data_IF_164055122144
#
_entry.id   IF_164055122144
#
_cell.length_a   1.000
_cell.length_b   1.000
_cell.length_c   1.000
_cell.angle_alpha   90.00
_cell.angle_beta   90.00
_cell.angle_gamma   90.00
#
_symmetry.space_group_name_H-M   'P 1'
#
loop_
_entity.id
_entity.type
_entity.pdbx_description
1 polymer ?
#
# COMPACT_ATOMS: atom_id res chain seq x y z
N UNK A 1 42.96 -36.67 -21.45
CA UNK A 1 42.48 -34.90 -22.38
C UNK A 1 41.38 -34.39 -21.33
N UNK A 2 41.91 -33.33 -20.88
CA UNK A 2 41.51 -32.55 -20.21
C UNK A 2 40.45 -31.31 -20.77
N UNK A 3 39.79 -31.14 -20.57
CA UNK A 3 39.02 -30.18 -21.31
C UNK A 3 38.68 -28.99 -19.84
N UNK A 4 39.68 -27.91 -19.94
CA UNK A 4 39.89 -27.15 -19.08
C UNK A 4 38.90 -25.95 -19.39
N UNK A 5 37.63 -26.02 -18.58
CA UNK A 5 36.57 -24.81 -18.53
C UNK A 5 37.80 -23.72 -18.35
N UNK A 6 37.36 -22.65 -19.25
CA UNK A 6 37.45 -21.40 -19.58
C UNK A 6 36.38 -20.76 -18.69
N UNK A 7 36.83 -20.63 -17.83
CA UNK A 7 35.78 -19.39 -16.92
C UNK A 7 36.00 -17.89 -17.04
N UNK A 8 36.20 -17.34 -18.26
CA UNK A 8 36.06 -16.28 -18.78
C UNK A 8 35.69 -15.36 -17.29
N UNK A 9 36.39 -14.90 -16.39
CA UNK A 9 36.28 -13.74 -15.85
C UNK A 9 35.22 -12.58 -16.04
N UNK A 10 34.05 -12.16 -15.67
CA UNK A 10 33.18 -11.40 -16.02
C UNK A 10 33.86 -9.74 -15.99
N UNK A 11 34.10 -8.62 -17.13
CA UNK A 11 34.82 -7.87 -17.45
C UNK A 11 34.82 -6.96 -16.33
N UNK A 12 36.14 -6.50 -15.36
CA UNK A 12 36.66 -5.92 -14.82
C UNK A 12 36.10 -4.20 -14.52
N UNK A 13 35.24 -3.67 -15.87
CA UNK A 13 35.15 -2.13 -15.91
C UNK A 13 33.37 -2.26 -15.48
N UNK A 14 33.30 -1.26 -14.41
CA UNK A 14 32.63 -0.20 -14.23
C UNK A 14 32.71 -0.22 -12.86
N UNK A 15 33.38 0.17 -12.07
CA UNK A 15 33.11 1.33 -10.83
C UNK A 15 32.34 2.05 -11.39
N UNK A 16 31.23 2.51 -11.03
CA UNK A 16 30.08 4.00 -11.13
C UNK A 16 29.60 3.82 -10.14
N UNK A 17 29.30 4.88 -8.95
CA UNK A 17 28.95 5.28 -8.12
C UNK A 17 27.88 6.10 -8.66
N UNK A 18 26.53 4.92 -8.94
CA UNK A 18 25.13 6.07 -9.41
C UNK A 18 24.14 5.28 -9.51
N UNK A 19 23.70 4.51 -7.93
CA UNK A 19 22.45 4.56 -7.74
C UNK A 19 21.80 5.31 -7.71
N UNK A 20 21.19 6.16 -8.42
CA UNK A 20 20.10 7.41 -8.04
C UNK A 20 19.39 8.01 -9.27
N UNK A 21 20.49 8.44 -10.82
CA UNK A 21 20.11 8.90 -11.60
C UNK A 21 20.33 8.92 -12.80
N UNK A 22 20.73 8.17 -13.23
CA UNK A 22 19.74 7.75 -15.07
C UNK A 22 19.22 6.93 -15.46
N UNK A 23 18.28 7.57 -16.17
CA UNK A 23 17.00 6.70 -16.82
C UNK A 23 17.62 4.94 -16.89
N UNK A 24 16.85 4.54 -16.09
CA UNK A 24 16.77 2.63 -16.32
C UNK A 24 15.16 2.72 -17.31
N UNK A 25 15.73 2.23 -18.38
CA UNK A 25 14.63 1.63 -19.52
C UNK A 25 14.50 0.70 -18.92
N UNK A 26 12.58 0.53 -18.69
CA UNK A 26 11.64 -0.05 -17.77
C UNK A 26 11.19 -1.88 -18.16
N UNK A 27 12.06 -1.93 -18.91
CA UNK A 27 12.26 -3.77 -18.91
C UNK A 27 13.42 -4.55 -17.84
N UNK A 28 14.15 -4.19 -17.60
CA UNK A 28 15.57 -4.88 -16.75
C UNK A 28 15.74 -5.07 -15.09
N UNK A 29 14.82 -4.09 -14.51
CA UNK A 29 14.74 -4.72 -12.99
C UNK A 29 13.43 -5.72 -12.68
N UNK A 30 14.28 -6.67 -12.15
CA UNK A 30 13.89 -8.13 -11.56
C UNK A 30 13.73 -8.10 -10.12
N UNK A 31 13.04 -8.58 -9.40
CA UNK A 31 13.27 -8.50 -7.98
C UNK A 31 14.60 -9.99 -7.70
N UNK A 32 15.06 -9.81 -6.60
CA UNK A 32 16.30 -10.14 -6.68
C UNK A 32 15.89 -10.78 -5.00
N UNK A 33 16.39 -11.88 -4.95
CA UNK A 33 16.42 -12.55 -3.51
C UNK A 33 17.75 -12.52 -2.97
N UNK A 34 17.58 -12.57 -1.74
CA UNK A 34 19.52 -12.49 -1.33
C UNK A 34 19.42 -13.78 -0.41
N UNK A 35 18.09 -14.41 0.09
CA UNK A 35 18.23 -16.20 0.26
C UNK A 35 16.87 -16.16 -0.35
N UNK A 36 17.56 -17.53 -1.11
CA UNK A 36 16.44 -18.45 -2.21
C UNK A 36 15.67 -19.08 -1.20
N UNK A 37 14.39 -19.94 -1.55
CA UNK A 37 13.68 -20.64 -0.49
C UNK A 37 14.25 -22.04 -0.61
N UNK A 38 14.75 -22.60 -1.43
CA UNK A 38 15.77 -24.16 -1.04
C UNK A 38 16.59 -23.44 -0.19
N UNK A 39 17.17 -22.01 0.04
CA UNK A 39 17.84 -22.30 1.31
C UNK A 39 17.15 -21.25 2.95
N UNK A 40 15.75 -21.90 2.45
CA UNK A 40 15.13 -21.16 3.67
C UNK A 40 14.90 -19.61 3.12
N UNK A 41 14.88 -19.22 2.18
CA UNK A 41 14.22 -17.78 1.63
C UNK A 41 12.92 -17.39 1.83
N UNK A 42 12.75 -16.43 1.84
CA UNK A 42 11.06 -15.92 2.03
C UNK A 42 11.03 -15.17 1.10
N UNK A 43 9.50 -14.98 0.58
CA UNK A 43 8.81 -13.42 -0.05
C UNK A 43 8.90 -12.33 0.88
N UNK A 44 9.53 -12.18 1.83
CA UNK A 44 9.35 -11.01 2.56
C UNK A 44 10.06 -10.26 1.69
N UNK A 45 9.63 -8.60 1.98
CA UNK A 45 10.52 -7.15 1.76
C UNK A 45 11.47 -7.23 1.56
N UNK A 46 11.89 -7.55 3.52
CA UNK A 46 13.08 -7.63 4.14
C UNK A 46 14.22 -8.76 3.01
N UNK A 47 13.47 -9.32 2.40
CA UNK A 47 15.06 -10.55 1.58
C UNK A 47 14.30 -10.41 0.06
N UNK A 48 13.89 -9.17 -0.35
CA UNK A 48 14.08 -8.69 -2.00
C UNK A 48 15.04 -7.62 -2.04
N UNK A 49 15.70 -7.50 -2.98
CA UNK A 49 16.37 -6.55 -3.70
C UNK A 49 16.12 -6.36 -5.16
N UNK A 50 16.46 -4.85 -5.74
CA UNK A 50 16.48 -5.07 -6.92
C UNK A 50 17.88 -5.42 -7.88
N UNK A 51 17.58 -5.86 -9.11
CA UNK A 51 18.70 -6.16 -9.74
C UNK A 51 18.37 -6.41 -11.00
N UNK A 52 19.44 -6.16 -12.24
CA UNK A 52 19.08 -6.38 -13.35
C UNK A 52 18.89 -7.99 -13.40
N UNK A 53 17.99 -8.26 -14.60
CA UNK A 53 18.36 -9.61 -15.59
C UNK A 53 19.31 -10.78 -15.56
N UNK A 54 20.65 -9.54 -15.80
CA UNK A 54 21.46 -11.23 -15.70
C UNK A 54 21.96 -10.86 -14.64
N UNK A 55 22.22 -10.21 -13.85
CA UNK A 55 22.72 -10.44 -12.45
C UNK A 55 21.95 -11.19 -11.50
N UNK A 56 20.26 -10.97 -11.40
CA UNK A 56 19.44 -12.67 -10.62
C UNK A 56 19.72 -13.78 -11.76
N UNK A 57 19.73 -14.24 -12.92
CA UNK A 57 20.02 -15.15 -13.33
C UNK A 57 21.71 -15.03 -12.89
N UNK A 58 22.58 -14.98 -13.22
CA UNK A 58 24.10 -15.41 -12.91
C UNK A 58 24.04 -15.89 -11.27
N UNK A 59 23.24 -15.31 -10.50
CA UNK A 59 23.12 -15.12 -9.09
C UNK A 59 22.27 -16.63 -8.78
N UNK A 60 21.09 -17.27 -9.81
CA UNK A 60 20.39 -18.33 -9.24
C UNK A 60 20.31 -18.73 -7.84
N UNK A 61 20.36 -19.72 -7.52
CA UNK A 61 19.96 -20.15 -6.31
C UNK A 61 21.29 -20.19 -5.44
N UNK A 62 22.19 -18.99 -5.79
CA UNK A 62 23.72 -19.37 -4.56
C UNK A 62 23.11 -18.11 -3.20
N UNK A 63 23.50 -18.25 -2.30
CA UNK A 63 23.20 -17.17 -1.74
C UNK A 63 24.16 -15.50 -1.67
N UNK A 64 23.63 -14.72 -1.24
CA UNK A 64 24.03 -13.44 -1.78
C UNK A 64 26.07 -13.44 -1.14
N UNK A 65 26.33 -13.83 -0.13
CA UNK A 65 27.28 -14.04 0.41
C UNK A 65 28.22 -14.79 -0.43
N UNK A 66 28.03 -15.22 -1.00
CA UNK A 66 28.58 -16.87 -2.08
C UNK A 66 28.86 -15.81 -2.99
N UNK A 67 27.53 -15.18 -3.66
CA UNK A 67 27.84 -14.62 -5.14
C UNK A 67 28.82 -13.32 -5.19
N UNK A 68 28.88 -12.45 -4.16
CA UNK A 68 29.32 -11.87 -3.65
C UNK A 68 31.01 -11.65 -2.99
N UNK A 69 31.36 -12.78 -3.04
CA UNK A 69 33.10 -13.12 -2.30
C UNK A 69 34.05 -12.30 -2.77
N UNK A 70 34.20 -12.14 -3.96
CA UNK A 70 34.77 -10.75 -4.59
C UNK A 70 34.30 -9.26 -4.19
N UNK A 71 33.14 -8.96 -3.70
CA UNK A 71 32.97 -7.94 -3.45
C UNK A 71 32.15 -7.67 -2.44
N UNK A 72 32.76 -7.67 -1.15
CA UNK A 72 32.29 -7.98 0.57
C UNK A 72 31.47 -6.70 0.88
N UNK A 73 32.10 -5.71 0.86
CA UNK A 73 31.35 -3.78 0.47
C UNK A 73 29.60 -3.89 0.44
N UNK A 74 29.88 -4.60 -0.69
CA UNK A 74 28.76 -4.73 -1.80
C UNK A 74 27.59 -5.68 -0.90
N UNK A 75 27.94 -7.03 -0.31
CA UNK A 75 27.26 -7.80 0.07
C UNK A 75 26.63 -7.23 1.33
N UNK A 76 27.60 -6.60 2.18
CA UNK A 76 27.08 -5.63 3.28
C UNK A 76 25.88 -4.72 2.86
N UNK A 77 25.85 -3.79 2.37
CA UNK A 77 25.12 -2.77 1.94
C UNK A 77 24.28 -3.38 1.44
N UNK A 78 23.62 -4.38 0.83
CA UNK A 78 22.68 -4.86 0.08
C UNK A 78 22.27 -6.01 1.28
N UNK A 79 22.88 -6.36 2.43
CA UNK A 79 22.28 -7.17 3.47
C UNK A 79 21.54 -6.31 4.64
N UNK A 80 22.36 -5.06 4.81
CA UNK A 80 22.06 -3.71 5.54
C UNK A 80 20.52 -3.22 4.86
N UNK A 81 20.49 -2.99 3.48
CA UNK A 81 19.33 -2.30 3.37
C UNK A 81 17.91 -3.20 3.56
N UNK A 82 18.53 -4.53 2.82
CA UNK A 82 17.14 -5.42 3.41
C UNK A 82 17.16 -6.21 5.06
N UNK A 83 17.55 -5.17 6.33
CA UNK A 83 17.67 -5.56 7.36
C UNK A 83 16.90 -4.42 7.76
N UNK A 84 17.06 -3.40 7.01
CA UNK A 84 16.48 -1.66 7.23
C UNK A 84 15.03 -1.99 7.29
N UNK A 85 14.73 -1.31 8.79
CA UNK A 85 13.61 -0.95 9.41
C UNK A 85 12.54 -0.56 8.66
N UNK A 86 11.49 -0.97 8.75
CA UNK A 86 10.25 -0.10 8.19
C UNK A 86 9.45 0.95 8.59
N UNK A 87 10.14 1.88 8.88
CA UNK A 87 9.34 2.59 9.55
C UNK A 87 8.20 3.32 9.71
N UNK A 88 7.88 3.70 8.10
CA UNK A 88 6.29 3.72 7.98
C UNK A 88 5.29 2.80 8.12
N UNK A 89 5.59 1.37 8.20
CA UNK A 89 5.09 0.41 8.04
C UNK A 89 4.78 0.26 9.89
N UNK A 90 6.04 0.66 10.47
CA UNK A 90 5.90 0.70 11.93
C UNK A 90 5.05 1.50 12.80
N UNK A 91 5.04 2.78 11.84
CA UNK A 91 4.14 4.00 12.47
C UNK A 91 2.77 3.65 12.60
N UNK A 92 2.09 2.60 10.81
CA UNK A 92 0.81 2.60 10.95
C UNK A 92 0.31 1.41 11.50
N UNK A 93 1.38 0.63 12.24
CA UNK A 93 1.03 -0.73 13.07
C UNK A 93 0.99 -0.11 14.22
N UNK A 94 2.13 0.69 15.00
CA UNK A 94 1.72 1.62 16.27
C UNK A 94 0.44 2.03 16.51
N UNK A 95 0.12 2.82 15.80
CA UNK A 95 -1.26 3.84 15.74
C UNK A 95 -2.53 3.07 15.27
N UNK A 96 -2.20 1.62 14.76
CA UNK A 96 -3.03 0.43 14.69
C UNK A 96 -3.37 0.16 16.05
N UNK A 97 -2.36 -0.66 16.57
CA UNK A 97 -2.49 -0.67 17.88
C UNK A 97 -3.20 0.15 19.00
N UNK A 98 -2.86 1.25 19.30
CA UNK A 98 -3.11 1.99 20.07
C UNK A 98 -4.53 2.93 19.87
N UNK A 99 -5.20 2.42 18.70
CA UNK A 99 -6.40 2.66 18.60
C UNK A 99 -7.35 1.39 18.95
N UNK A 100 -6.79 0.25 18.40
CA UNK A 100 -7.75 -1.19 19.00
C UNK A 100 -7.05 -0.88 20.38
N UNK A 101 -6.35 -0.68 21.21
CA UNK A 101 -6.31 -0.81 22.49
C UNK A 101 -7.29 0.55 23.04
N UNK A 102 -7.57 1.17 22.73
CA UNK A 102 -8.39 2.65 23.12
C UNK A 102 -9.86 1.95 22.98
N UNK A 103 -10.42 1.39 21.78
CA UNK A 103 -11.27 1.34 21.37
C UNK A 103 -11.78 -0.40 22.20
N UNK A 104 -10.72 -0.79 22.82
CA UNK A 104 -10.93 -2.29 23.54
C UNK A 104 -11.67 -1.84 25.09
N UNK A 105 -10.44 -0.47 25.36
CA UNK A 105 -11.10 -0.01 26.90
C UNK A 105 -11.94 0.47 27.04
N UNK A 106 -13.10 0.53 26.24
CA UNK A 106 -14.42 1.37 26.16
C UNK A 106 -15.08 -0.08 26.32
N UNK A 107 -14.94 -1.04 26.39
CA UNK A 107 -15.66 -2.77 26.51
C UNK A 107 -16.83 -2.71 25.35
N UNK A 108 -16.39 -2.19 24.37
CA UNK A 108 -17.64 -2.42 23.26
C UNK A 108 -16.99 -3.59 22.31
N UNK A 109 -17.49 -4.59 21.33
CA UNK A 109 -17.32 -5.76 21.09
C UNK A 109 -16.78 -5.15 20.04
N UNK A 110 -15.31 -5.03 19.90
CA UNK A 110 -14.56 -5.02 18.51
C UNK A 110 -14.02 -6.50 18.13
N UNK A 111 -13.74 -6.41 16.47
CA UNK A 111 -13.32 -7.48 15.77
C UNK A 111 -12.45 -6.72 15.02
N UNK A 112 -11.09 -7.45 14.68
CA UNK A 112 -10.03 -6.39 13.99
C UNK A 112 -10.10 -7.70 12.14
N UNK A 113 -9.93 -7.68 11.16
CA UNK A 113 -9.84 -8.42 10.03
C UNK A 113 -8.52 -7.96 9.39
N UNK A 114 -8.44 -8.78 8.61
CA UNK A 114 -6.61 -8.81 7.74
C UNK A 114 -7.04 -8.32 6.43
N UNK A 115 -6.59 -7.24 5.77
CA UNK A 115 -6.57 -7.00 4.60
C UNK A 115 -6.70 -8.22 3.27
N UNK A 116 -5.92 -9.19 3.51
CA UNK A 116 -5.89 -10.61 3.26
C UNK A 116 -7.29 -11.37 3.14
N UNK A 117 -7.72 -11.02 4.28
CA UNK A 117 -9.30 -11.75 4.65
C UNK A 117 -10.71 -10.78 3.76
N UNK A 118 -9.88 -9.46 3.86
CA UNK A 118 -10.89 -8.31 3.38
C UNK A 118 -10.88 -8.50 1.62
N UNK A 119 -9.92 -8.82 0.90
CA UNK A 119 -9.51 -9.36 -0.56
C UNK A 119 -10.28 -10.62 -0.65
N UNK A 120 -10.16 -11.61 0.45
CA UNK A 120 -10.82 -12.80 0.32
C UNK A 120 -11.88 -13.19 -0.09
N UNK A 121 -12.79 -12.50 1.09
CA UNK A 121 -13.87 -12.53 0.94
C UNK A 121 -14.96 -11.51 -0.17
N UNK A 122 -14.41 -10.23 -0.44
CA UNK A 122 -14.58 -9.76 -1.95
C UNK A 122 -14.25 -10.41 -3.01
N UNK A 123 -13.57 -11.45 -3.22
CA UNK A 123 -12.96 -12.06 -4.23
C UNK A 123 -14.38 -13.40 -4.24
N UNK A 124 -14.18 -14.57 -3.24
CA UNK A 124 -15.04 -15.03 -2.97
C UNK A 124 -16.89 -14.80 -3.44
N UNK A 125 -16.92 -13.87 -3.40
CA UNK A 125 -18.33 -12.95 -3.34
C UNK A 125 -18.44 -12.29 -4.16
N UNK A 126 -17.35 -12.22 -5.39
CA UNK A 126 -17.48 -11.63 -6.81
C UNK A 126 -17.65 -10.27 -7.13
N UNK A 127 -17.22 -9.28 -6.32
CA UNK A 127 -17.73 -7.70 -5.94
C UNK A 127 -16.37 -7.33 -6.49
N UNK A 128 -17.19 -5.80 -6.81
CA UNK A 128 -16.16 -5.05 -7.83
C UNK A 128 -15.32 -4.27 -6.33
N UNK A 129 -13.87 -3.76 -6.34
CA UNK A 129 -12.78 -3.35 -5.34
C UNK A 129 -13.67 -1.69 -5.51
N UNK A 130 -13.91 -1.40 -4.61
CA UNK A 130 -14.73 -0.23 -3.67
C UNK A 130 -14.08 0.00 -2.28
N UNK A 131 -14.02 1.15 -2.00
CA UNK A 131 -13.61 1.34 -0.10
C UNK A 131 -14.72 1.18 0.96
N UNK A 132 -15.71 1.58 0.30
CA UNK A 132 -17.01 1.12 0.75
C UNK A 132 -17.70 -0.43 0.93
N UNK A 133 -17.33 -1.19 -0.41
CA UNK A 133 -17.47 -2.69 -0.62
C UNK A 133 -16.33 -3.25 0.65
N UNK A 134 -15.09 -3.15 0.18
CA UNK A 134 -13.99 -3.51 1.09
C UNK A 134 -14.53 -3.15 2.60
N UNK A 135 -15.00 -2.30 3.08
CA UNK A 135 -15.69 -1.97 4.35
C UNK A 135 -16.67 -3.08 4.99
N UNK A 136 -17.40 -3.41 4.09
CA UNK A 136 -18.24 -4.22 4.28
C UNK A 136 -18.08 -5.62 4.42
N UNK A 137 -17.20 -5.65 3.79
CA UNK A 137 -15.79 -7.14 3.23
C UNK A 137 -15.32 -8.10 4.86
N UNK A 138 -15.15 -6.68 5.67
CA UNK A 138 -14.05 -6.70 6.97
C UNK A 138 -14.50 -7.52 8.18
N UNK A 139 -13.92 -8.79 8.13
CA UNK A 139 -14.10 -9.86 8.84
C UNK A 139 -14.62 -11.13 9.00
N UNK A 140 -15.80 -11.68 9.48
CA UNK A 140 -16.38 -13.54 9.08
C UNK A 140 -17.40 -12.27 8.58
N UNK A 141 -17.30 -12.35 7.05
CA UNK A 141 -18.69 -12.61 6.34
C UNK A 141 -19.11 -13.64 5.58
N UNK A 142 -20.47 -14.40 5.21
CA UNK A 142 -20.55 -15.49 5.08
C UNK A 142 -21.32 -15.21 3.36
N UNK A 143 -22.16 -13.60 3.80
CA UNK A 143 -23.27 -13.72 2.45
C UNK A 143 -23.02 -12.13 2.86
N UNK A 144 -23.07 -11.73 1.83
CA UNK A 144 -23.31 -9.96 1.43
C UNK A 144 -24.25 -10.26 0.44
N UNK A 145 -25.19 -8.66 0.59
CA UNK A 145 -26.20 -8.61 -0.52
C UNK A 145 -26.17 -7.11 -0.56
N UNK A 146 -26.09 -6.55 -2.05
CA UNK A 146 -26.03 -5.50 -2.26
C UNK A 146 -27.17 -4.74 -2.54
N UNK A 147 -27.92 -4.09 -1.88
CA UNK A 147 -29.13 -3.48 -1.94
C UNK A 147 -29.06 -2.29 -2.67
N UNK A 148 -28.12 -1.26 -3.19
CA UNK A 148 -27.53 -0.07 -3.29
C UNK A 148 -26.62 -0.16 -3.79
N UNK A 149 -25.69 0.15 -5.08
CA UNK A 149 -24.77 0.64 -6.04
C UNK A 149 -24.29 1.90 -5.55
N UNK A 150 -24.68 2.76 -4.92
CA UNK A 150 -24.54 4.14 -4.92
C UNK A 150 -24.26 4.53 -3.20
N UNK A 151 -22.99 4.41 -2.65
CA UNK A 151 -23.12 4.85 -0.96
C UNK A 151 -23.39 6.54 -0.93
N UNK A 152 -23.63 6.53 0.55
CA UNK A 152 -23.93 8.13 0.77
C UNK A 152 -22.84 8.76 0.48
N UNK A 153 -22.46 9.83 -0.57
CA UNK A 153 -21.49 10.79 -0.30
C UNK A 153 -21.55 11.86 0.44
N UNK A 154 -21.15 11.86 1.53
CA UNK A 154 -20.79 13.10 1.90
C UNK A 154 -19.26 13.87 2.09
N UNK A 155 -19.17 15.06 1.78
CA UNK A 155 -18.20 16.12 1.81
C UNK A 155 -18.60 16.52 2.78
N UNK A 156 -17.46 16.77 3.61
CA UNK A 156 -17.51 18.12 5.00
C UNK A 156 -16.34 18.98 4.43
N UNK A 157 -17.46 20.19 4.57
CA UNK A 157 -17.06 21.71 4.17
C UNK A 157 -16.22 22.39 4.85
N UNK A 158 -15.95 21.96 5.84
CA UNK A 158 -15.40 22.20 6.70
C UNK A 158 -16.33 22.90 8.10
N UNK A 159 -16.14 23.38 8.99
CA UNK A 159 -16.79 24.01 10.68
C UNK A 159 -16.93 25.37 9.47
N UNK A 160 -18.24 25.54 9.49
CA UNK A 160 -18.72 26.87 9.31
C UNK A 160 -18.22 28.02 10.29
N UNK A 161 -17.72 29.14 9.47
CA UNK A 161 -17.60 30.26 10.39
C UNK A 161 -18.54 30.25 11.52
N UNK A 162 -18.07 30.48 12.96
CA UNK A 162 -19.20 31.05 13.65
C UNK A 162 -19.47 32.38 14.22
N UNK A 163 -18.59 32.84 12.84
CA UNK A 163 -18.66 34.62 13.08
C UNK A 163 -19.65 34.89 12.19
N UNK A 164 -20.71 34.98 12.93
CA UNK A 164 -22.39 36.01 12.15
C UNK A 164 -22.15 36.94 11.02
N UNK A 165 -21.34 37.37 11.76
CA UNK A 165 -20.66 39.23 10.88
C UNK A 165 -19.07 39.20 10.74
N UNK A 166 -18.18 39.00 10.02
CA UNK A 166 -16.81 39.49 9.44
C UNK A 166 -17.06 41.03 9.81
N UNK A 167 -16.76 41.38 10.26
CA UNK A 167 -15.65 42.45 11.09
C UNK A 167 -14.75 42.96 9.82
N UNK A 168 -14.26 44.24 9.28
CA UNK A 168 -13.02 44.82 8.91
C UNK A 168 -11.96 45.02 10.22
N UNK A 169 -11.16 45.53 9.92
CA UNK A 169 -9.75 46.05 10.95
C UNK A 169 -9.78 47.25 11.92
N UNK A 170 -11.33 47.81 11.53
CA UNK A 170 -11.86 48.49 12.30
C UNK A 170 -13.07 48.88 12.92
N UNK A 171 -14.07 47.23 12.73
CA UNK A 171 -15.08 46.73 13.44
C UNK A 171 -15.93 46.98 13.40
N UNK A 172 -16.32 47.49 11.73
CA UNK A 172 -17.21 47.25 10.73
C UNK A 172 -17.53 46.40 10.25
N UNK A 173 -19.14 45.81 10.04
CA UNK A 173 -19.40 44.90 9.43
C UNK A 173 -19.21 44.52 8.10
N UNK A 174 -18.37 43.68 7.87
CA UNK A 174 -18.58 43.04 5.92
C UNK A 174 -19.65 42.56 6.07
N UNK A 175 -20.70 42.56 4.65
CA UNK A 175 -21.95 41.93 4.28
C UNK A 175 -21.26 40.97 3.83
N UNK A 176 -22.00 40.16 3.47
CA UNK A 176 -22.12 38.26 3.10
C UNK A 176 -21.16 37.26 3.53
N UNK A 177 -21.00 36.77 4.70
CA UNK A 177 -20.64 35.37 5.35
C UNK A 177 -21.54 34.47 4.66
N UNK A 178 -20.68 33.63 3.97
CA UNK A 178 -21.52 32.30 3.25
C UNK A 178 -21.76 31.34 4.40
N UNK A 179 -22.50 30.78 4.74
CA UNK A 179 -22.92 29.81 5.59
C UNK A 179 -22.36 28.46 5.16
N UNK A 180 -21.36 28.04 5.75
CA UNK A 180 -20.79 26.87 5.30
C UNK A 180 -22.16 25.46 5.45
N UNK A 181 -22.51 24.90 4.53
CA UNK A 181 -23.81 24.15 4.49
C UNK A 181 -23.02 22.48 4.16
N UNK A 182 -23.39 21.84 5.23
CA UNK A 182 -23.84 20.71 4.54
C UNK A 182 -24.09 20.59 3.44
N UNK A 183 -23.41 20.49 2.26
CA UNK A 183 -24.19 19.92 1.05
C UNK A 183 -24.41 18.56 0.85
N UNK A 184 -25.59 17.79 1.11
CA UNK A 184 -25.62 16.69 0.32
C UNK A 184 -26.16 16.65 -1.04
N UNK A 185 -25.23 16.36 -1.42
CA UNK A 185 -25.48 16.29 -3.22
C UNK A 185 -25.70 14.69 -3.65
N UNK A 186 -26.79 14.66 -3.56
CA UNK A 186 -27.45 13.40 -4.64
C UNK A 186 -26.83 13.41 -6.20
N UNK A 187 -25.60 13.03 -6.60
CA UNK A 187 -25.42 13.22 -7.54
C UNK A 187 -25.79 12.38 -8.64
N UNK A 188 -27.05 11.58 -8.74
CA UNK A 188 -28.01 11.36 -9.71
C UNK A 188 -29.05 12.00 -9.76
N UNK A 189 -29.73 11.98 -10.76
CA UNK A 189 -31.41 12.56 -10.58
C UNK A 189 -31.75 11.18 -10.64
N UNK A 190 -32.95 10.55 -9.90
CA UNK A 190 -34.09 9.85 -9.66
C UNK A 190 -34.32 9.52 -10.95
N UNK A 191 -33.54 8.83 -12.01
CA UNK A 191 -35.06 8.24 -13.02
C UNK A 191 -35.70 7.12 -12.49
N UNK A 192 -37.20 8.19 -11.86
CA UNK A 192 -38.25 7.69 -11.56
C UNK A 192 -38.80 6.51 -12.48
N UNK A 193 -37.82 5.02 -12.88
CA UNK A 193 -38.10 3.82 -13.23
C UNK A 193 -39.64 3.81 -12.51
N UNK A 194 -40.72 4.31 -13.06
CA UNK A 194 -41.86 3.75 -12.41
C UNK A 194 -41.93 2.06 -12.36
N UNK A 195 -41.68 1.19 -11.76
CA UNK A 195 -42.30 -0.08 -11.61
C UNK A 195 -42.41 -0.02 -10.12
N UNK A 196 -44.35 -0.64 -10.76
CA UNK A 196 -45.22 -0.63 -9.44
C UNK A 196 -44.60 -1.61 -8.94
N UNK A 197 -44.34 -1.57 -7.70
CA UNK A 197 -44.30 -2.81 -6.34
C UNK A 197 -45.79 -3.05 -5.65
N UNK A 198 -46.43 -3.93 -6.30
CA UNK A 198 -47.35 -4.76 -5.57
C UNK A 198 -46.79 -5.71 -4.60
N UNK A 199 -47.45 -5.56 -3.50
CA UNK A 199 -47.24 -6.20 -1.92
C UNK A 199 -45.91 -6.85 -2.34
#
# INVERSE_FOLDING_TARGET
>A
MGYTSNLTNPPESIALPYILRQRLTTNLIKTLKSLKWSKGGSNRISNLTLACRPWNEAKGNQDIKDFLRGKPNLAIRILSEAKAPLKDAAAVNATRWKLFETLKAKGLPITTGSGARTKYNRCRLDLPKEHWIDAACIGEVEKLTMLTNQPLMVTAMGHGCRQMVQMDKYGFPRKDTVRGFIVLRSTQRFYSLHSSWRV
#
